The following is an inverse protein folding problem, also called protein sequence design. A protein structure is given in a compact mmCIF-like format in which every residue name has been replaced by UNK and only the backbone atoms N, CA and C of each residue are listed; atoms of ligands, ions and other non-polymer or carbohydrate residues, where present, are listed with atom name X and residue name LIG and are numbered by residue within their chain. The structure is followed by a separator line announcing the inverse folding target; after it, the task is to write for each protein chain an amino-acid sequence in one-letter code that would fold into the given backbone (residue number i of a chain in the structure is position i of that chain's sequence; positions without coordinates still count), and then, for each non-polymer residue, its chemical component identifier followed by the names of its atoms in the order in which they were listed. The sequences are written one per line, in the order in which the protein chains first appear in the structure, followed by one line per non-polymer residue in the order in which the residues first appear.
data_IF_407804279090
#
_entry.id   IF_407804279090
#
_cell.length_a   1.000
_cell.length_b   1.000
_cell.length_c   1.000
_cell.angle_alpha   90.00
_cell.angle_beta   90.00
_cell.angle_gamma   90.00
#
_symmetry.space_group_name_H-M   'P 1'
#
loop_
_entity.id
_entity.type
_entity.pdbx_description
1 polymer ?
#
# COMPACT_ATOMS: atom_id res chain seq x y z
N UNK A 1 6.82 33.33 -12.06
CA UNK A 1 5.75 32.67 -10.75
C UNK A 1 6.59 33.04 -9.47
N UNK A 2 6.16 34.05 -8.96
CA UNK A 2 6.72 34.89 -7.77
C UNK A 2 6.94 34.16 -6.66
N UNK A 3 7.65 34.06 -5.76
CA UNK A 3 7.62 33.02 -4.48
C UNK A 3 6.07 33.62 -3.33
N UNK A 4 6.15 34.75 -3.61
CA UNK A 4 4.95 35.67 -2.66
C UNK A 4 3.46 35.13 -3.27
N UNK A 5 3.59 34.51 -4.76
CA UNK A 5 2.32 33.65 -5.22
C UNK A 5 1.97 32.47 -5.04
N UNK A 6 3.20 32.06 -4.56
CA UNK A 6 3.11 30.44 -3.93
C UNK A 6 2.93 30.61 -2.42
N UNK A 7 3.17 31.30 -1.96
CA UNK A 7 2.57 31.40 -0.37
C UNK A 7 0.98 31.76 -0.03
N UNK A 8 0.47 32.25 -1.17
CA UNK A 8 -0.94 32.21 -0.80
C UNK A 8 -1.55 31.64 -1.72
N UNK A 9 -1.12 30.36 -3.34
CA UNK A 9 -1.90 29.62 -3.51
C UNK A 9 -2.06 28.12 -2.50
N UNK A 10 -3.62 27.71 -2.85
CA UNK A 10 -4.12 26.99 -1.79
C UNK A 10 -3.50 25.22 -2.54
N UNK A 11 -3.43 24.82 -3.36
CA UNK A 11 -2.65 23.70 -3.55
C UNK A 11 -1.37 23.76 -2.50
N UNK A 12 -0.49 24.98 -3.12
CA UNK A 12 0.55 24.69 -2.32
C UNK A 12 0.36 24.80 -0.68
N UNK A 13 -0.79 25.33 -0.12
CA UNK A 13 -0.78 25.16 1.38
C UNK A 13 -1.52 24.00 1.51
N UNK A 14 -2.28 23.53 0.77
CA UNK A 14 -2.84 22.03 1.56
C UNK A 14 -1.60 21.04 1.58
N UNK A 15 -0.43 21.07 0.36
CA UNK A 15 0.66 19.85 0.48
C UNK A 15 1.24 20.27 1.53
N UNK A 16 1.34 21.53 2.01
CA UNK A 16 2.37 22.31 2.82
C UNK A 16 1.75 22.01 4.37
N UNK A 17 0.19 21.96 4.95
CA UNK A 17 -0.29 21.41 5.60
C UNK A 17 -0.13 20.01 5.61
N UNK A 18 -0.21 18.84 4.92
CA UNK A 18 -0.09 17.90 4.63
C UNK A 18 1.76 17.33 4.80
N UNK A 19 2.30 17.81 4.42
CA UNK A 19 3.93 17.68 4.65
C UNK A 19 4.76 18.33 5.77
N UNK A 20 3.97 18.91 6.37
CA UNK A 20 3.64 19.38 8.09
C UNK A 20 3.79 18.54 8.78
N UNK A 21 2.69 17.13 8.72
CA UNK A 21 2.11 16.51 9.97
C UNK A 21 3.00 15.67 9.99
N UNK A 22 2.68 15.25 11.21
CA UNK A 22 4.12 13.69 12.09
C UNK A 22 4.10 12.71 10.96
N UNK A 23 5.10 12.30 10.97
CA UNK A 23 5.22 11.28 9.85
C UNK A 23 6.59 10.52 10.42
N UNK A 24 6.13 9.25 10.97
CA UNK A 24 7.65 8.44 11.26
C UNK A 24 8.49 8.12 10.66
N UNK A 25 8.53 8.13 9.26
CA UNK A 25 9.31 8.02 7.70
C UNK A 25 10.27 8.83 7.91
N UNK A 26 9.41 10.42 8.32
CA UNK A 26 10.22 11.76 7.75
C UNK A 26 11.21 11.66 9.48
N UNK A 27 10.87 11.33 10.98
CA UNK A 27 11.21 11.38 11.97
C UNK A 27 12.71 10.41 12.14
N UNK A 28 12.31 9.22 11.64
CA UNK A 28 13.20 8.49 11.18
C UNK A 28 14.59 8.28 10.36
N UNK A 29 14.16 9.26 9.64
CA UNK A 29 15.32 9.60 8.26
C UNK A 29 15.52 8.48 7.34
N UNK A 30 14.90 8.05 7.14
CA UNK A 30 13.96 6.76 6.03
C UNK A 30 13.21 7.35 4.68
N UNK A 31 13.48 8.70 4.55
CA UNK A 31 12.17 8.71 3.39
C UNK A 31 12.65 8.47 2.01
N UNK A 32 14.19 8.16 1.92
CA UNK A 32 14.83 7.59 0.71
C UNK A 32 14.77 5.54 0.25
N UNK A 33 14.31 5.89 1.77
CA UNK A 33 14.33 4.22 1.38
C UNK A 33 13.25 3.15 1.02
N UNK A 34 13.18 3.61 -0.04
CA UNK A 34 12.45 3.31 -1.21
C UNK A 34 11.66 1.14 -0.55
N UNK A 35 13.01 0.58 -0.57
CA UNK A 35 12.61 -1.02 -0.21
C UNK A 35 12.71 -1.57 0.87
N UNK A 36 12.87 -0.21 2.27
CA UNK A 36 12.45 -0.25 3.25
C UNK A 36 10.98 -0.15 3.78
N UNK A 37 10.26 0.76 2.58
CA UNK A 37 8.65 1.01 2.54
C UNK A 37 7.79 0.02 2.63
N UNK A 38 8.21 -0.94 0.99
CA UNK A 38 7.83 -2.26 0.46
C UNK A 38 8.08 -3.22 1.55
N UNK A 39 9.26 -3.53 2.30
CA UNK A 39 9.36 -4.26 3.39
C UNK A 39 8.07 -4.22 4.64
N UNK A 40 8.05 -2.85 4.90
CA UNK A 40 6.88 -3.13 5.95
C UNK A 40 5.55 -2.89 5.27
N UNK A 41 5.22 -2.72 4.52
CA UNK A 41 3.71 -3.04 3.08
C UNK A 41 3.45 -4.27 3.45
N UNK A 42 4.81 -5.02 2.88
CA UNK A 42 4.57 -6.42 3.10
C UNK A 42 4.44 -6.95 4.16
N UNK A 43 5.04 -6.96 5.02
CA UNK A 43 5.03 -7.45 6.39
C UNK A 43 3.31 -6.88 6.68
N UNK A 44 2.66 -5.92 7.02
CA UNK A 44 1.42 -5.30 6.91
C UNK A 44 0.65 -6.27 6.59
N UNK A 45 0.79 -6.49 5.37
CA UNK A 45 -0.70 -7.52 4.37
C UNK A 45 -0.47 -8.66 4.44
N UNK A 46 0.68 -9.42 5.01
CA UNK A 46 0.64 -10.74 5.70
C UNK A 46 0.06 -11.38 7.04
N UNK A 47 -0.78 -11.80 7.03
CA UNK A 47 -1.70 -12.52 7.70
C UNK A 47 -1.25 -13.17 8.64
N UNK A 48 -0.06 -14.01 8.53
CA UNK A 48 0.85 -14.66 9.41
C UNK A 48 1.82 -13.68 9.96
N UNK A 49 1.71 -12.56 9.66
CA UNK A 49 3.31 -11.94 10.17
C UNK A 49 2.79 -11.33 11.81
N UNK A 50 3.95 -11.45 12.47
CA UNK A 50 3.47 -10.71 13.87
C UNK A 50 3.08 -9.40 14.85
N UNK A 51 1.93 -9.10 13.86
CA UNK A 51 1.29 -7.68 13.72
C UNK A 51 -0.21 -7.94 14.31
N UNK A 52 -0.54 -8.51 14.56
CA UNK A 52 -1.87 -9.18 15.64
C UNK A 52 -3.04 -8.39 14.86
N UNK A 53 -3.22 -8.10 13.58
CA UNK A 53 -4.31 -8.01 12.85
C UNK A 53 -5.25 -8.78 12.22
N UNK A 54 -4.13 -10.17 11.81
CA UNK A 54 -4.62 -11.61 10.81
C UNK A 54 -4.23 -10.85 9.66
N UNK A 55 -6.14 -11.51 9.03
CA UNK A 55 -6.19 -11.10 7.17
C UNK A 55 -7.10 -9.75 7.28
N UNK A 56 -7.40 -9.27 8.76
CA UNK A 56 -7.95 -8.01 8.55
C UNK A 56 -7.56 -6.79 7.58
N UNK A 57 -6.36 -6.06 7.66
CA UNK A 57 -5.58 -5.37 7.15
C UNK A 57 -5.41 -5.85 5.51
N UNK A 58 -5.32 -7.11 5.16
CA UNK A 58 -4.99 -7.06 3.77
C UNK A 58 -6.53 -6.91 3.44
N UNK A 59 -7.78 -7.83 4.11
CA UNK A 59 -9.04 -7.79 3.43
C UNK A 59 -9.63 -6.20 3.13
N UNK A 60 -9.48 -5.41 4.14
CA UNK A 60 -9.48 -3.59 4.14
C UNK A 60 -8.62 -3.14 2.75
N UNK A 61 -7.38 -3.26 3.26
CA UNK A 61 -6.49 -2.85 1.61
C UNK A 61 -7.23 -3.42 0.28
N UNK A 62 -7.68 -4.84 0.28
CA UNK A 62 -8.18 -5.19 -1.14
C UNK A 62 -9.28 -4.51 -1.27
N UNK A 63 -10.34 -4.20 -0.28
CA UNK A 63 -11.86 -3.77 -0.57
C UNK A 63 -11.54 -2.29 -0.99
N UNK A 64 -10.77 -1.27 -0.40
CA UNK A 64 -10.33 -0.21 -0.84
C UNK A 64 -9.79 0.35 -2.03
N UNK A 65 -8.78 -1.18 -2.86
CA UNK A 65 -8.14 -0.85 -4.16
C UNK A 65 -9.17 -1.33 -5.17
N UNK A 66 -9.86 -2.55 -4.80
CA UNK A 66 -11.30 -2.81 -5.84
C UNK A 66 -11.89 -1.71 -5.97
N UNK A 67 -13.30 -0.74 -5.12
CA UNK A 67 -13.81 0.42 -4.94
C UNK A 67 -12.91 1.51 -5.43
N UNK A 68 -11.55 1.29 -5.57
CA UNK A 68 -10.80 2.36 -6.33
C UNK A 68 -10.87 2.15 -8.13
N UNK A 69 -11.06 1.08 -8.40
CA UNK A 69 -10.97 0.97 -9.62
C UNK A 69 -12.34 0.06 -10.28
N UNK A 70 -13.20 0.29 -9.64
CA UNK A 70 -14.88 0.00 -10.00
C UNK A 70 -15.33 -1.28 -9.77
N UNK A 71 -14.02 -2.08 -9.46
CA UNK A 71 -14.25 -4.13 -9.93
C UNK A 71 -14.76 -4.59 -8.54
N UNK A 72 -15.04 -3.56 -7.41
CA UNK A 72 -15.43 -4.76 -6.22
C UNK A 72 -16.51 -5.95 -6.05
N UNK A 73 -17.72 -5.61 -7.70
CA UNK A 73 -18.59 -6.29 -7.67
C UNK A 73 -17.75 -7.96 -8.31
N UNK A 74 -16.68 -7.72 -8.76
CA UNK A 74 -16.36 -9.07 -9.83
C UNK A 74 -15.51 -10.00 -8.60
N UNK A 75 -14.90 -8.87 -7.36
CA UNK A 75 -13.60 -9.54 -6.69
C UNK A 75 -14.44 -10.10 -5.36
N UNK A 76 -15.88 -9.53 -4.71
CA UNK A 76 -16.14 -9.96 -3.30
C UNK A 76 -16.10 -10.66 -2.97
N UNK A 77 -16.72 -12.05 -3.63
CA UNK A 77 -16.27 -13.31 -3.08
C UNK A 77 -15.40 -13.71 -2.97
N UNK A 78 -14.12 -13.10 -3.15
CA UNK A 78 -12.92 -13.65 -2.88
C UNK A 78 -12.20 -13.36 -1.63
N UNK A 79 -12.51 -12.01 -1.05
CA UNK A 79 -12.94 -11.16 0.55
C UNK A 79 -13.62 -11.98 1.02
N UNK A 80 -14.22 -12.77 1.30
CA UNK A 80 -15.12 -13.63 1.92
C UNK A 80 -14.49 -14.46 2.69
N UNK A 81 -13.94 -15.07 1.59
CA UNK A 81 -12.78 -16.50 2.40
C UNK A 81 -11.68 -15.88 3.25
N UNK A 82 -11.22 -16.92 4.02
CA UNK A 82 -9.89 -16.20 5.13
C UNK A 82 -8.67 -16.55 4.07
N UNK A 83 -8.07 -15.64 4.07
CA UNK A 83 -7.00 -15.39 3.44
C UNK A 83 -5.64 -15.40 4.22
N UNK A 84 -6.20 -16.43 5.17
CA UNK A 84 -5.00 -16.97 6.31
C UNK A 84 -3.38 -17.65 5.51
N UNK A 85 -3.39 -18.09 4.42
CA UNK A 85 -2.65 -18.67 3.68
C UNK A 85 -2.01 -18.04 2.08
N UNK A 86 -2.59 -16.63 2.12
CA UNK A 86 -1.30 -15.84 1.21
C UNK A 86 -0.41 -15.48 1.42
N UNK A 87 0.62 -15.98 0.13
CA UNK A 87 1.65 -15.70 0.18
C UNK A 87 2.41 -14.00 -0.12
N UNK A 88 2.48 -13.41 0.61
CA UNK A 88 3.19 -12.46 0.13
C UNK A 88 4.77 -12.36 -0.24
N UNK A 89 4.78 -11.86 -1.80
CA UNK A 89 6.24 -12.29 -2.06
C UNK A 89 6.94 -10.19 -2.47
N UNK A 90 8.08 -10.54 -2.51
CA UNK A 90 8.31 -8.81 -3.05
C UNK A 90 9.81 -8.80 -3.77
N UNK A 91 9.47 -7.92 -4.33
CA UNK A 91 10.37 -7.18 -5.86
C UNK A 91 10.60 -8.48 -6.82
N UNK A 92 9.00 -9.21 -7.26
CA UNK A 92 8.78 -10.07 -8.21
C UNK A 92 9.39 -9.85 -9.23
N UNK A 93 10.00 -10.55 -9.92
CA UNK A 93 10.71 -10.16 -11.66
C UNK A 93 9.64 -10.99 -12.14
N UNK A 94 9.11 -10.13 -13.69
CA UNK A 94 8.17 -11.14 -14.23
C UNK A 94 8.47 -10.09 -15.60
N UNK A 95 9.08 -11.14 -16.59
CA UNK A 95 9.78 -10.93 -17.92
C UNK A 95 10.93 -9.89 -17.53
N UNK A 96 10.41 -8.90 -18.41
CA UNK A 96 11.42 -7.06 -18.21
C UNK A 96 10.64 -6.29 -17.09
N UNK A 97 9.48 -6.66 -16.19
CA UNK A 97 9.25 -6.25 -14.99
C UNK A 97 9.67 -5.91 -13.77
N UNK A 98 9.65 -5.21 -12.88
CA UNK A 98 9.74 -5.68 -11.22
C UNK A 98 8.14 -5.42 -11.06
N UNK A 99 8.06 -6.27 -9.97
CA UNK A 99 6.58 -5.69 -8.98
C UNK A 99 7.17 -5.81 -7.66
N UNK A 100 6.62 -4.82 -6.89
CA UNK A 100 7.42 -4.47 -5.97
C UNK A 100 6.76 -5.42 -4.77
N UNK A 101 5.46 -5.94 -4.83
CA UNK A 101 4.64 -6.70 -4.13
C UNK A 101 3.54 -7.54 -4.74
N UNK A 102 3.39 -9.03 -4.02
CA UNK A 102 2.71 -10.10 -4.93
C UNK A 102 2.26 -10.98 -3.94
N UNK A 103 0.80 -11.05 -4.03
CA UNK A 103 0.07 -11.63 -2.84
C UNK A 103 -0.59 -13.18 -3.98
N UNK A 104 0.01 -14.30 -3.73
CA UNK A 104 -0.56 -15.35 -4.25
C UNK A 104 -1.30 -16.24 -3.40
N UNK A 105 -2.59 -16.86 -3.73
CA UNK A 105 -3.67 -17.66 -2.99
C UNK A 105 -3.76 -18.63 -4.21
N UNK A 106 -4.64 -19.80 -3.65
CA UNK A 106 -4.85 -20.94 -4.90
C UNK A 106 -5.95 -20.38 -5.70
N UNK A 107 -7.02 -19.00 -5.00
CA UNK A 107 -7.86 -18.11 -5.54
C UNK A 107 -7.46 -16.97 -6.30
N UNK A 108 -6.43 -16.65 -5.32
CA UNK A 108 -6.59 -15.19 -5.87
C UNK A 108 -4.87 -14.76 -6.13
N UNK A 109 -4.46 -14.23 -7.37
CA UNK A 109 -3.29 -13.59 -7.71
C UNK A 109 -3.57 -11.95 -7.72
N UNK A 110 -2.99 -11.29 -6.61
CA UNK A 110 -2.74 -10.06 -6.18
C UNK A 110 -1.78 -9.68 -6.21
N UNK A 111 -1.32 -8.40 -7.57
CA UNK A 111 -0.67 -7.77 -7.83
C UNK A 111 -0.09 -6.22 -7.62
N UNK A 112 0.94 -6.06 -6.39
CA UNK A 112 1.18 -4.42 -6.10
C UNK A 112 2.18 -3.30 -6.37
N UNK A 113 2.16 -2.69 -7.46
CA UNK A 113 3.22 -2.01 -8.19
C UNK A 113 4.16 -1.26 -6.91
#
# INVERSE_FOLDING_TARGET
MTINNLLTDVDYLKVKALVNKFNPIKVLGVEKSENRHSNVIAWLLNPESPHGLKDKLLKEFLKRVLHQNDCFAEYKEYLTDELENIKIIREWQYESDKIDIVGISKKINLYLL
#
